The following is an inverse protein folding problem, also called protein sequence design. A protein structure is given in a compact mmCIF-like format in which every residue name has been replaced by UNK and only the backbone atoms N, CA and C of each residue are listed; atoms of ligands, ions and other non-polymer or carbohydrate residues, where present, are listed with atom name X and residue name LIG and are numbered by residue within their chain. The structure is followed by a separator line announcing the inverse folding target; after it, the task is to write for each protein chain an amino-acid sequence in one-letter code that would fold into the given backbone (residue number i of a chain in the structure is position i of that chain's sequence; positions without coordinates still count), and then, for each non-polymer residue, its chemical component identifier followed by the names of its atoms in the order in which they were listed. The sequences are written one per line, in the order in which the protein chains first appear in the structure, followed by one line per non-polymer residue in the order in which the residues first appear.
data_IF_352982763207
#
_entry.id   IF_352982763207
#
_cell.length_a   1.000
_cell.length_b   1.000
_cell.length_c   1.000
_cell.angle_alpha   90.00
_cell.angle_beta   90.00
_cell.angle_gamma   90.00
#
_symmetry.space_group_name_H-M   'P 1'
#
loop_
_entity.id
_entity.type
_entity.pdbx_description
1 polymer ?
#
# COMPACT_ATOMS: atom_id res chain seq x y z
N UNK A 1 4.27 16.53 -21.45
CA UNK A 1 4.71 17.44 -20.23
C UNK A 1 4.31 16.13 -19.18
N UNK A 2 5.39 15.61 -18.96
CA UNK A 2 5.71 15.16 -17.79
C UNK A 2 5.89 15.87 -16.27
N UNK A 3 4.90 16.51 -15.24
CA UNK A 3 4.87 16.93 -13.70
C UNK A 3 6.12 16.76 -13.23
N UNK A 4 7.78 16.73 -13.49
CA UNK A 4 8.36 16.97 -12.62
C UNK A 4 7.87 17.88 -11.22
N UNK A 5 7.34 17.09 -10.31
CA UNK A 5 6.95 17.58 -8.91
C UNK A 5 6.46 16.25 -7.94
N UNK A 6 7.81 16.12 -7.26
CA UNK A 6 7.46 15.70 -5.74
C UNK A 6 8.88 15.84 -5.34
N UNK A 7 9.59 16.64 -4.55
CA UNK A 7 10.42 16.95 -3.29
C UNK A 7 10.34 15.61 -2.18
N UNK A 8 11.64 15.02 -2.16
CA UNK A 8 11.43 13.85 -0.56
C UNK A 8 11.46 12.90 -1.25
N UNK A 9 12.80 11.98 -0.52
CA UNK A 9 13.12 10.74 -1.29
C UNK A 9 11.89 9.89 -0.19
N UNK A 10 11.30 8.99 -1.11
CA UNK A 10 10.34 7.79 -0.92
C UNK A 10 11.06 6.61 -1.23
N UNK A 11 11.84 5.58 -0.99
CA UNK A 11 11.85 4.01 -1.12
C UNK A 11 10.57 3.61 -1.90
N UNK A 12 9.66 4.29 -2.80
CA UNK A 12 8.38 3.13 -2.81
C UNK A 12 8.24 2.87 -4.36
N UNK A 13 8.17 2.13 -4.45
CA UNK A 13 7.76 1.45 -5.61
C UNK A 13 6.62 0.46 -5.94
N UNK A 14 6.40 1.50 -6.86
CA UNK A 14 4.91 1.00 -7.60
C UNK A 14 5.15 -0.50 -8.40
N UNK A 15 4.72 -1.23 -7.63
CA UNK A 15 4.29 -2.53 -8.77
C UNK A 15 2.36 -3.07 -8.73
N UNK A 16 2.09 -3.25 -9.52
CA UNK A 16 0.67 -4.31 -10.18
C UNK A 16 1.05 -5.48 -9.74
N UNK A 17 0.12 -6.02 -8.55
CA UNK A 17 0.25 -7.82 -8.11
C UNK A 17 -1.32 -8.15 -8.66
N UNK A 18 -0.91 -9.43 -8.95
CA UNK A 18 -2.42 -10.51 -9.49
C UNK A 18 -2.86 -11.16 -7.84
N UNK A 19 -3.73 -10.91 -7.28
CA UNK A 19 -4.81 -11.20 -6.00
C UNK A 19 -6.05 -12.06 -6.62
N UNK A 20 -5.95 -13.05 -5.38
CA UNK A 20 -7.44 -13.46 -5.70
C UNK A 20 -8.84 -12.55 -5.30
N UNK A 21 -10.00 -12.64 -5.96
CA UNK A 21 -10.75 -11.30 -5.72
C UNK A 21 -11.87 -11.41 -4.63
N UNK A 22 -11.61 -12.80 -4.22
CA UNK A 22 -12.09 -12.36 -2.36
C UNK A 22 -11.14 -11.41 -1.61
N UNK A 23 -10.14 -11.69 -1.65
CA UNK A 23 -9.05 -10.99 -1.16
C UNK A 23 -8.50 -9.18 -1.32
N UNK A 24 -9.10 -9.55 -2.71
CA UNK A 24 -9.43 -7.98 -3.02
C UNK A 24 -10.53 -7.24 -2.64
N UNK A 25 -11.50 -7.69 -2.74
CA UNK A 25 -12.85 -7.34 -1.98
C UNK A 25 -12.85 -7.29 -0.26
N UNK A 26 -11.92 -7.90 0.62
CA UNK A 26 -11.83 -7.71 1.46
C UNK A 26 -11.02 -6.51 2.16
N UNK A 27 -9.81 -6.39 1.54
CA UNK A 27 -8.47 -5.64 1.53
C UNK A 27 -9.76 -4.43 1.07
N UNK A 28 -9.78 -4.30 0.09
CA UNK A 28 -11.07 -2.38 -0.33
C UNK A 28 -11.98 -2.58 0.24
N UNK A 29 -12.69 -3.56 1.25
CA UNK A 29 -13.79 -2.81 2.12
C UNK A 29 -12.87 -2.57 3.01
N UNK A 30 -11.86 -3.19 3.90
CA UNK A 30 -11.30 -1.94 5.26
C UNK A 30 -10.85 -0.91 4.58
N UNK A 31 -9.71 -1.02 3.84
CA UNK A 31 -9.77 0.35 3.07
C UNK A 31 -11.14 1.46 3.26
N UNK A 32 -12.28 1.86 2.69
CA UNK A 32 -13.03 1.78 2.72
C UNK A 32 -13.74 2.52 3.90
N UNK A 33 -13.62 1.48 5.00
CA UNK A 33 -14.10 1.49 6.06
C UNK A 33 -13.13 2.88 6.69
N UNK A 34 -12.23 2.49 6.50
CA UNK A 34 -11.53 3.34 7.22
C UNK A 34 -10.97 4.47 6.57
N UNK A 35 -11.51 4.85 5.40
CA UNK A 35 -11.31 6.00 4.62
C UNK A 35 -9.99 6.08 4.47
N UNK A 36 -9.50 5.21 3.89
CA UNK A 36 -8.24 4.95 3.52
C UNK A 36 -8.08 4.61 1.81
N UNK A 37 -6.97 4.89 1.22
CA UNK A 37 -6.50 4.49 0.06
C UNK A 37 -6.12 2.77 -0.43
N UNK A 38 -6.55 2.04 -1.38
CA UNK A 38 -6.61 0.04 -0.69
C UNK A 38 -4.69 0.26 -0.94
N UNK A 39 -4.13 1.30 -1.66
CA UNK A 39 -2.68 1.02 -1.43
C UNK A 39 -2.25 0.73 -0.24
N UNK A 40 -2.60 2.20 0.61
CA UNK A 40 -2.17 1.94 1.79
C UNK A 40 -2.18 0.72 3.31
N UNK A 41 -4.01 0.52 3.06
CA UNK A 41 -4.11 -0.62 3.56
C UNK A 41 -3.56 -1.87 2.95
N UNK A 42 -3.25 -1.78 1.47
CA UNK A 42 -2.20 -3.34 1.25
C UNK A 42 -0.95 -3.20 2.17
N UNK A 43 -0.44 -1.75 1.77
CA UNK A 43 0.89 -1.44 2.47
C UNK A 43 1.12 -2.04 4.13
N UNK A 44 -0.23 -1.96 4.99
CA UNK A 44 -0.27 -2.00 6.03
C UNK A 44 -0.30 -3.47 6.46
N UNK A 45 -1.03 -4.50 5.55
CA UNK A 45 -1.03 -5.62 5.85
C UNK A 45 0.56 -6.14 5.54
N UNK A 46 1.23 -5.80 4.29
CA UNK A 46 2.46 -5.93 3.72
C UNK A 46 3.29 -6.08 4.64
N UNK A 47 3.55 -5.18 5.53
CA UNK A 47 4.07 -5.17 6.91
C UNK A 47 4.04 -5.82 8.05
N UNK A 48 3.05 -5.42 8.22
CA UNK A 48 2.76 -6.65 9.23
C UNK A 48 2.80 -7.98 8.71
N UNK A 49 2.33 -8.54 8.02
CA UNK A 49 2.96 -10.12 7.21
C UNK A 49 4.42 -9.89 7.52
N UNK A 50 5.18 -9.30 6.65
CA UNK A 50 6.64 -9.02 7.31
C UNK A 50 7.12 -9.20 8.20
N UNK A 51 6.39 -8.82 9.48
CA UNK A 51 6.89 -8.30 10.38
C UNK A 51 8.00 -6.53 10.74
N UNK A 52 8.03 -5.97 8.94
CA UNK A 52 8.54 -5.11 8.78
C UNK A 52 7.62 -3.53 9.70
N UNK A 53 8.41 -3.35 10.91
CA UNK A 53 8.47 -2.44 11.79
C UNK A 53 8.93 -1.11 10.99
N UNK A 54 8.42 -0.02 11.37
CA UNK A 54 9.29 0.84 10.59
C UNK A 54 10.72 1.83 10.93
N UNK A 55 11.38 0.93 12.35
CA UNK A 55 12.42 0.55 13.08
C UNK A 55 13.59 0.31 12.28
N UNK A 56 13.21 -0.62 11.59
CA UNK A 56 14.33 -1.38 10.56
C UNK A 56 14.88 -0.69 9.39
N UNK A 57 14.91 0.98 9.44
CA UNK A 57 16.06 1.75 8.40
C UNK A 57 17.05 2.81 9.11
#
# INVERSE_FOLDING_TARGET
MTDENSSGGSDTTHTSIEIDREVWRQVRAEAVAEGSNVSVKLEDILRQHFDMDESDT
#
